data_IF_514174953684
#
_entry.id   IF_514174953684
#
_cell.length_a   1.000
_cell.length_b   1.000
_cell.length_c   1.000
_cell.angle_alpha   90.00
_cell.angle_beta   90.00
_cell.angle_gamma   90.00
#
_symmetry.space_group_name_H-M   'P 1'
#
loop_
_entity.id
_entity.type
_entity.pdbx_description
1 polymer ?
#
# COMPACT_ATOMS: atom_id res chain seq x y z
N UNK A 1 10.87 -7.71 18.63
CA UNK A 1 10.51 -8.97 19.26
C UNK A 1 10.62 -9.87 18.41
N UNK A 2 10.73 -11.21 19.52
CA UNK A 2 10.70 -12.43 18.47
C UNK A 2 9.81 -13.40 18.93
N UNK A 3 8.70 -14.34 18.26
CA UNK A 3 7.63 -14.17 18.61
C UNK A 3 7.99 -15.71 19.40
N UNK A 4 9.63 -15.99 18.53
CA UNK A 4 9.84 -17.76 18.90
C UNK A 4 10.62 -17.56 20.53
N UNK A 5 11.00 -16.76 21.03
CA UNK A 5 11.68 -16.49 22.18
C UNK A 5 10.74 -15.70 23.27
N UNK A 6 9.80 -15.16 22.86
CA UNK A 6 8.92 -14.15 23.75
C UNK A 6 9.71 -13.05 24.41
N UNK A 7 10.46 -12.55 23.36
CA UNK A 7 11.25 -11.27 24.69
C UNK A 7 11.56 -10.24 23.28
N UNK A 8 11.91 -8.94 23.71
CA UNK A 8 12.42 -7.90 23.27
C UNK A 8 13.99 -8.37 22.62
N UNK A 9 14.33 -7.83 21.50
CA UNK A 9 15.58 -8.00 20.81
C UNK A 9 16.16 -6.74 20.61
N UNK A 10 17.60 -6.38 20.84
CA UNK A 10 18.24 -4.97 21.01
C UNK A 10 18.34 -4.78 19.44
N UNK A 11 18.90 -3.77 19.12
CA UNK A 11 19.03 -2.98 17.64
C UNK A 11 20.42 -3.43 17.63
N UNK A 12 21.77 -3.96 18.15
CA UNK A 12 22.77 -4.70 17.89
C UNK A 12 22.19 -6.35 17.26
N UNK A 13 21.37 -7.23 17.85
CA UNK A 13 21.05 -8.10 17.63
C UNK A 13 20.10 -8.51 16.12
N UNK A 14 19.49 -7.16 16.64
CA UNK A 14 18.79 -7.57 15.30
C UNK A 14 19.31 -6.92 13.65
N UNK A 15 20.35 -6.19 13.86
CA UNK A 15 21.20 -5.94 12.36
C UNK A 15 22.28 -6.67 11.80
N UNK A 16 23.15 -7.95 12.99
CA UNK A 16 23.58 -9.51 13.04
C UNK A 16 22.28 -10.05 12.06
N UNK A 17 21.16 -10.33 12.13
CA UNK A 17 20.45 -11.12 11.67
C UNK A 17 19.53 -10.55 10.72
N UNK A 18 20.03 -9.39 9.71
CA UNK A 18 19.22 -9.23 8.78
C UNK A 18 19.33 -10.52 7.16
N UNK A 19 18.35 -10.43 6.90
CA UNK A 19 18.11 -11.71 5.56
C UNK A 19 17.05 -11.19 4.92
N UNK A 20 17.60 -11.84 3.35
CA UNK A 20 16.97 -11.43 2.28
C UNK A 20 15.55 -12.66 2.31
N UNK A 21 14.59 -12.10 2.41
CA UNK A 21 13.46 -13.13 2.48
C UNK A 21 11.85 -12.36 1.15
N UNK A 22 11.44 -13.15 0.75
CA UNK A 22 10.46 -12.76 0.09
C UNK A 22 9.67 -12.69 0.45
N UNK A 23 8.51 -11.74 0.86
CA UNK A 23 7.00 -11.82 0.89
C UNK A 23 5.62 -11.28 0.10
N UNK A 24 4.81 -11.91 0.19
CA UNK A 24 3.80 -11.51 -0.51
C UNK A 24 3.08 -9.75 -0.58
N UNK A 25 3.30 -9.18 -1.53
CA UNK A 25 2.59 -7.87 -1.72
C UNK A 25 1.27 -7.99 -1.93
N UNK A 26 0.48 -7.35 -1.47
CA UNK A 26 -0.64 -6.59 -1.86
C UNK A 26 -1.84 -5.13 -1.69
N UNK A 27 -2.65 -4.89 -2.72
CA UNK A 27 -2.81 -4.12 -2.89
C UNK A 27 -4.44 -4.26 -2.17
N UNK A 28 -4.75 -3.20 -1.64
CA UNK A 28 -5.76 -3.78 -0.99
C UNK A 28 -7.13 -2.26 -1.03
N UNK A 29 -7.92 -2.21 -1.45
CA UNK A 29 -9.06 -0.80 -1.98
C UNK A 29 -9.33 -0.43 -0.21
N UNK A 30 -9.78 0.94 -0.24
CA UNK A 30 -10.17 1.29 1.50
C UNK A 30 -11.26 2.38 0.58
N UNK A 31 -12.68 1.65 1.20
CA UNK A 31 -13.87 2.93 0.69
C UNK A 31 -13.55 3.84 1.59
N UNK A 32 -14.40 5.06 0.78
CA UNK A 32 -14.22 6.65 1.35
C UNK A 32 -15.62 6.62 1.65
N UNK A 33 -15.96 6.65 2.68
CA UNK A 33 -17.60 6.92 3.39
C UNK A 33 -17.63 8.29 2.96
N UNK A 34 -19.25 7.93 2.68
CA UNK A 34 -20.07 9.38 1.68
C UNK A 34 -19.67 9.06 0.21
N UNK A 35 -18.52 8.83 -0.79
CA UNK A 35 -17.76 8.56 -2.07
C UNK A 35 -18.43 7.44 -2.50
N UNK A 36 -19.52 6.86 -3.14
CA UNK A 36 -19.75 5.51 -3.41
C UNK A 36 -18.71 5.41 -4.51
N UNK A 37 -17.80 4.23 -4.79
CA UNK A 37 -17.18 4.11 -5.93
C UNK A 37 -15.75 4.67 -5.75
N UNK A 38 -15.34 5.25 -5.08
CA UNK A 38 -13.97 6.18 -4.48
C UNK A 38 -12.84 5.10 -3.46
N UNK A 39 -12.32 5.29 -3.51
CA UNK A 39 -11.52 4.43 -2.70
C UNK A 39 -9.79 4.90 -2.52
N UNK A 40 -9.15 4.80 -1.35
CA UNK A 40 -7.75 4.75 -1.07
C UNK A 40 -7.36 3.39 -1.90
N UNK A 41 -6.04 3.57 -2.48
CA UNK A 41 -5.44 2.24 -2.83
C UNK A 41 -4.29 1.93 -1.48
N UNK A 42 -4.19 1.16 -0.92
CA UNK A 42 -3.06 0.96 0.24
C UNK A 42 -2.02 -0.33 -0.67
N UNK A 43 -1.19 -0.07 -0.26
CA UNK A 43 -0.16 -1.25 -0.23
C UNK A 43 0.44 -1.75 0.47
N UNK A 44 0.76 -2.80 1.16
CA UNK A 44 1.89 -4.12 2.22
C UNK A 44 2.03 -5.17 2.21
N UNK A 45 3.21 -5.32 2.50
CA UNK A 45 4.12 -6.57 2.41
C UNK A 45 3.58 -7.60 3.66
N UNK A 46 2.66 -7.14 4.42
CA UNK A 46 2.58 -7.17 6.06
C UNK A 46 1.12 -7.73 5.66
N UNK A 47 -0.08 -8.40 4.94
CA UNK A 47 -1.22 -8.34 5.01
C UNK A 47 -1.84 -8.79 6.23
N UNK A 48 -1.19 -9.61 7.60
CA UNK A 48 -1.98 -9.85 8.48
C UNK A 48 -2.11 -8.62 9.37
N UNK A 49 -1.13 -7.49 9.01
CA UNK A 49 -1.26 -6.35 9.94
C UNK A 49 -3.09 -5.12 9.63
N UNK A 50 -3.57 -5.87 8.41
CA UNK A 50 -4.82 -5.17 8.33
C UNK A 50 -6.18 -5.21 8.90
N UNK A 51 -6.15 -6.41 9.92
CA UNK A 51 -6.95 -6.73 10.79
C UNK A 51 -6.91 -5.63 11.63
N UNK A 52 -5.54 -5.06 12.08
CA UNK A 52 -5.42 -4.23 13.68
C UNK A 52 -5.17 -2.71 12.87
N UNK A 53 -5.53 -2.19 11.36
CA UNK A 53 -6.15 -0.85 10.68
C UNK A 53 -7.06 0.11 11.84
N UNK A 54 -6.42 1.43 11.95
CA UNK A 54 -6.96 2.06 12.62
C UNK A 54 -6.84 3.70 11.94
N UNK A 55 -6.14 3.71 10.99
CA UNK A 55 -6.11 4.91 10.13
C UNK A 55 -5.02 4.67 8.79
N UNK A 56 -5.29 5.36 7.76
CA UNK A 56 -4.31 5.49 6.57
C UNK A 56 -3.43 6.59 6.65
N UNK A 57 -2.29 6.72 6.56
CA UNK A 57 -1.74 7.77 6.38
C UNK A 57 -1.41 8.81 5.44
N UNK A 58 -1.41 10.09 4.93
CA UNK A 58 -1.16 10.38 3.88
C UNK A 58 -0.07 11.28 3.87
N UNK A 59 0.96 11.99 3.03
CA UNK A 59 1.59 13.18 3.30
C UNK A 59 1.13 14.57 2.25
N UNK A 60 1.06 14.96 3.29
CA UNK A 60 -0.01 16.51 3.09
C UNK A 60 1.36 17.39 1.43
N UNK A 61 1.86 17.22 1.71
CA UNK A 61 3.33 17.97 0.68
C UNK A 61 3.73 17.21 -0.68
N UNK A 62 2.82 15.61 -0.54
CA UNK A 62 2.93 14.92 -1.86
C UNK A 62 1.67 15.39 -3.31
N UNK A 63 1.79 15.31 -4.00
CA UNK A 63 0.61 15.03 -5.36
C UNK A 63 0.06 14.04 -5.09
N UNK A 64 -1.20 13.16 -5.39
CA UNK A 64 -2.12 12.29 -5.41
C UNK A 64 -2.53 12.44 -6.47
N UNK A 65 -2.92 11.02 -7.50
CA UNK A 65 -3.77 10.74 -8.93
C UNK A 65 -5.09 10.45 -8.38
N UNK A 66 -5.92 11.04 -8.86
CA UNK A 66 -7.24 10.67 -8.88
C UNK A 66 -7.53 9.36 -10.27
N UNK A 67 -7.53 8.00 -10.31
CA UNK A 67 -7.63 7.31 -11.03
C UNK A 67 -8.65 6.35 -11.14
N UNK A 68 -9.50 6.98 -12.71
CA UNK A 68 -10.48 5.92 -12.49
C UNK A 68 -10.02 4.37 -13.58
N UNK A 69 -10.58 3.23 -12.90
CA UNK A 69 -9.92 2.04 -13.35
C UNK A 69 -11.49 1.31 -13.29
N UNK A 70 -11.84 0.76 -14.34
CA UNK A 70 -13.57 -0.03 -14.62
C UNK A 70 -14.25 1.18 -14.10
N UNK A 71 -15.24 0.57 -13.10
CA UNK A 71 -16.31 1.40 -12.85
C UNK A 71 -15.99 1.86 -11.28
N UNK A 72 -14.94 2.09 -10.99
CA UNK A 72 -14.14 2.67 -9.58
C UNK A 72 -13.14 3.64 -9.67
N UNK A 73 -12.82 4.64 -8.27
CA UNK A 73 -12.04 5.41 -8.57
C UNK A 73 -10.89 5.19 -7.51
N UNK A 74 -9.83 5.66 -7.73
CA UNK A 74 -8.59 5.41 -6.50
C UNK A 74 -7.98 6.24 -6.54
N UNK A 75 -7.45 6.65 -5.04
CA UNK A 75 -6.31 7.44 -4.95
C UNK A 75 -5.24 7.31 -4.75
N UNK A 76 -3.78 7.50 -4.97
CA UNK A 76 -2.89 6.79 -4.49
C UNK A 76 -1.26 7.83 -5.49
N UNK A 77 -0.28 7.89 -4.22
CA UNK A 77 0.76 8.89 -4.51
C UNK A 77 1.24 9.10 -5.94
N UNK A 78 1.15 10.23 -6.77
CA UNK A 78 1.51 10.42 -8.31
C UNK A 78 3.39 9.72 -8.44
N UNK A 79 4.04 9.96 -7.13
CA UNK A 79 5.29 9.56 -7.29
C UNK A 79 5.67 7.92 -7.65
N UNK A 80 4.99 7.40 -7.25
CA UNK A 80 4.56 5.66 -7.18
C UNK A 80 3.71 4.81 -8.39
N UNK A 81 2.89 6.21 -9.54
CA UNK A 81 2.41 5.46 -10.44
C UNK A 81 3.22 5.01 -11.36
N UNK A 82 4.22 5.79 -11.57
CA UNK A 82 5.39 5.71 -13.14
C UNK A 82 6.41 4.66 -12.66
N UNK A 83 7.20 4.12 -12.96
CA UNK A 83 7.61 2.94 -12.73
C UNK A 83 9.27 3.67 -12.52
N UNK A 84 9.29 4.93 -12.28
CA UNK A 84 10.92 5.78 -12.03
C UNK A 84 11.74 5.38 -10.74
N UNK A 85 10.99 5.03 -9.69
CA UNK A 85 11.39 4.26 -8.23
C UNK A 85 12.10 2.60 -8.99
N UNK A 86 11.72 2.22 -9.47
CA UNK A 86 12.12 0.69 -9.73
C UNK A 86 13.05 0.47 -10.73
N UNK A 87 13.70 1.43 -11.61
CA UNK A 87 14.68 1.15 -12.31
C UNK A 87 16.25 1.16 -11.38
N UNK A 88 16.19 2.23 -10.54
CA UNK A 88 17.60 2.08 -9.74
C UNK A 88 17.61 0.58 -8.67
N UNK A 89 16.33 0.68 -8.31
CA UNK A 89 16.67 -0.74 -7.70
C UNK A 89 16.75 -1.81 -8.30
N UNK A 90 16.25 -1.79 -9.38
CA UNK A 90 16.46 -3.27 -10.20
C UNK A 90 18.23 -2.75 -10.64
N UNK A 91 18.53 -1.91 -10.63
CA UNK A 91 20.20 -2.00 -10.93
C UNK A 91 21.17 -2.79 -10.05
N UNK A 92 20.39 -2.64 -8.80
CA UNK A 92 21.53 -3.15 -8.01
C UNK A 92 21.86 -4.44 -7.65
N UNK A 93 21.11 -5.31 -8.84
CA UNK A 93 21.02 -6.93 -9.04
C UNK A 93 20.92 -8.13 -7.83
N UNK A 94 21.19 -7.55 -6.82
CA UNK A 94 20.75 -8.20 -5.29
C UNK A 94 19.55 -8.95 -5.70
N UNK A 95 18.94 -9.85 -5.92
CA UNK A 95 17.22 -10.64 -5.79
C UNK A 95 17.60 -11.49 -5.35
N UNK A 96 15.97 -12.17 -5.41
CA UNK A 96 16.18 -13.44 -4.16
C UNK A 96 15.76 -14.38 -5.83
N UNK A 97 16.45 -15.39 -5.93
CA UNK A 97 16.02 -16.24 -6.77
C UNK A 97 14.87 -16.60 -7.25
N UNK A 98 14.35 -16.87 -8.24
CA UNK A 98 13.03 -16.97 -8.63
C UNK A 98 11.76 -15.92 -8.58
N UNK A 99 12.18 -14.59 -7.68
CA UNK A 99 10.87 -13.70 -7.52
C UNK A 99 10.72 -13.13 -8.52
N UNK A 100 9.52 -13.02 -9.10
CA UNK A 100 9.21 -12.01 -10.56
C UNK A 100 9.65 -10.16 -9.71
N UNK A 101 10.07 -9.97 -10.77
CA UNK A 101 9.95 -8.26 -10.47
C UNK A 101 8.57 -7.67 -10.65
N UNK A 102 8.15 -6.39 -9.69
CA UNK A 102 7.30 -5.92 -9.28
C UNK A 102 6.81 -5.08 -10.61
N UNK A 103 5.77 -5.15 -11.19
CA UNK A 103 5.17 -4.25 -12.19
C UNK A 103 4.97 -3.00 -11.07
N UNK A 104 5.15 -1.60 -12.43
CA UNK A 104 4.72 -1.00 -11.52
C UNK A 104 2.93 -0.43 -12.06
N UNK A 105 2.74 0.32 -10.76
CA UNK A 105 0.97 0.11 -10.87
C UNK A 105 0.10 0.65 -12.22
N UNK A 106 0.76 1.38 -13.13
CA UNK A 106 0.37 1.81 -14.26
C UNK A 106 0.42 0.98 -15.23
N UNK A 107 1.24 -0.09 -15.12
CA UNK A 107 1.55 -1.12 -15.82
C UNK A 107 0.17 -2.72 -15.61
N UNK A 108 0.31 -2.65 -14.28
CA UNK A 108 -0.84 -3.43 -13.69
C UNK A 108 -2.03 -2.91 -14.32
N UNK A 109 -2.32 -1.34 -14.29
CA UNK A 109 -4.13 -1.03 -14.35
C UNK A 109 -3.84 -1.46 -16.10
N UNK A 110 -2.95 -0.97 -17.18
CA UNK A 110 -2.80 -1.29 -18.37
C UNK A 110 -2.74 -2.77 -19.02
N UNK A 111 -2.63 -3.83 -18.16
CA UNK A 111 -2.74 -5.32 -18.92
C UNK A 111 -4.02 -5.40 -18.36
N UNK A 112 -5.12 -5.03 -17.20
CA UNK A 112 -6.47 -5.21 -16.57
C UNK A 112 -7.27 -4.62 -17.17
N UNK A 113 -7.26 -3.61 -18.08
CA UNK A 113 -8.26 -3.09 -19.07
C UNK A 113 -8.48 -1.74 -19.01
N UNK A 114 -6.91 -0.73 -18.72
CA UNK A 114 -6.90 0.38 -18.53
C UNK A 114 -7.17 1.40 -17.34
N UNK A 115 -6.72 2.48 -17.56
CA UNK A 115 -7.11 3.74 -16.69
C UNK A 115 -7.49 5.07 -17.31
N UNK A 116 -8.03 5.83 -16.54
CA UNK A 116 -7.82 7.02 -16.51
C UNK A 116 -7.56 7.72 -15.75
N UNK A 117 -7.11 9.25 -16.02
CA UNK A 117 -6.56 10.11 -14.85
C UNK A 117 -8.02 10.76 -14.72
N UNK A 118 -8.42 11.13 -13.83
CA UNK A 118 -9.55 12.37 -13.65
C UNK A 118 -8.70 13.91 -13.13
N UNK A 119 -8.09 13.56 -12.39
CA UNK A 119 -7.57 14.62 -11.81
C UNK A 119 -5.86 14.49 -10.97
N UNK A 120 -5.30 15.78 -10.23
CA UNK A 120 -4.61 15.60 -9.30
C UNK A 120 -5.08 16.31 -7.92
N UNK A 121 -4.21 15.71 -6.54
CA UNK A 121 -5.02 16.73 -5.64
C UNK A 121 -3.68 16.70 -4.77
N UNK A 122 -3.56 17.55 -3.63
CA UNK A 122 -2.55 17.55 -2.80
C UNK A 122 -3.31 16.90 -1.34
N UNK A 123 -1.91 15.87 -1.01
CA UNK A 123 -2.07 15.06 -0.10
C UNK A 123 -3.23 15.64 1.53
N UNK A 124 -2.62 17.62 1.67
CA UNK A 124 -3.39 17.85 2.70
C UNK A 124 -4.89 18.25 2.63
N UNK A 125 -5.55 18.16 0.92
CA UNK A 125 -6.78 17.61 0.93
C UNK A 125 -7.29 16.60 1.20
N UNK A 126 -6.66 15.28 1.39
CA UNK A 126 -6.92 14.14 2.12
C UNK A 126 -7.10 13.83 3.51
N UNK A 127 -6.80 14.78 4.40
CA UNK A 127 -6.34 14.79 5.67
C UNK A 127 -7.92 14.69 6.29
N UNK A 128 -8.09 14.23 6.98
CA UNK A 128 -9.59 13.47 7.75
C UNK A 128 -10.63 13.12 6.90
N UNK A 129 -10.35 12.46 5.46
CA UNK A 129 -11.02 11.60 4.88
C UNK A 129 -11.75 10.50 5.88
N UNK A 130 -12.86 10.06 5.95
CA UNK A 130 -13.50 8.81 6.43
C UNK A 130 -13.18 7.52 5.37
N UNK A 131 -13.20 6.39 6.25
CA UNK A 131 -13.14 5.37 4.80
C UNK A 131 -13.49 4.32 6.13
N UNK A 132 -13.55 3.11 5.32
CA UNK A 132 -14.29 2.20 5.77
C UNK A 132 -12.79 1.19 5.70
N UNK A 133 -12.52 0.33 7.01
CA UNK A 133 -11.61 -0.50 7.23
C UNK A 133 -11.85 -1.80 6.38
N UNK A 134 -10.37 -2.08 6.31
CA UNK A 134 -10.87 -4.08 5.16
C UNK A 134 -11.69 -5.11 5.78
N UNK A 135 -11.97 -4.70 7.46
CA UNK A 135 -12.18 -5.93 8.40
C UNK A 135 -13.01 -4.83 9.27
N UNK A 136 -13.81 -3.88 9.18
CA UNK A 136 -14.59 -3.14 9.93
C UNK A 136 -16.08 -3.36 10.10
N UNK A 137 -16.50 -4.72 8.87
CA UNK A 137 -17.79 -4.67 8.92
C UNK A 137 -17.85 -6.06 10.08
N UNK A 138 -16.72 -6.63 10.61
CA UNK A 138 -16.74 -7.47 11.47
C UNK A 138 -17.08 -7.26 12.93
N UNK A 139 -18.24 -8.38 13.76
CA UNK A 139 -18.63 -7.35 14.67
C UNK A 139 -17.70 -7.72 16.11
N UNK A 140 -15.96 -8.66 15.80
CA UNK A 140 -14.83 -8.74 16.14
C UNK A 140 -14.13 -7.35 16.27
N UNK A 141 -14.10 -6.54 15.66
CA UNK A 141 -13.98 -5.30 15.52
C UNK A 141 -14.18 -4.12 16.35
N UNK A 142 -15.81 -4.38 16.38
CA UNK A 142 -16.62 -3.56 17.06
C UNK A 142 -16.59 -3.57 18.87
N UNK A 143 -15.77 -4.16 19.59
CA UNK A 143 -15.75 -4.27 20.81
C UNK A 143 -14.25 -4.47 21.07
N UNK A 144 -13.97 -3.23 22.07
CA UNK A 144 -12.96 -3.42 22.61
C UNK A 144 -12.22 -4.62 23.55
#
# INVERSE_FOLDING_TARGET
WCPRCAVGISQMEMHEGYQRVAHQAVFVRFPLRGRPGENLLVWTTTPWTLTSNVAAAVNPNLTYLKVRYRSQVYYLAKGVFTAGRLEEEFRRREWVEGVPKLKSIEQIFKEKGGYEILGELSGAEMLGWPYDGPFDEFEAQGHP
#
